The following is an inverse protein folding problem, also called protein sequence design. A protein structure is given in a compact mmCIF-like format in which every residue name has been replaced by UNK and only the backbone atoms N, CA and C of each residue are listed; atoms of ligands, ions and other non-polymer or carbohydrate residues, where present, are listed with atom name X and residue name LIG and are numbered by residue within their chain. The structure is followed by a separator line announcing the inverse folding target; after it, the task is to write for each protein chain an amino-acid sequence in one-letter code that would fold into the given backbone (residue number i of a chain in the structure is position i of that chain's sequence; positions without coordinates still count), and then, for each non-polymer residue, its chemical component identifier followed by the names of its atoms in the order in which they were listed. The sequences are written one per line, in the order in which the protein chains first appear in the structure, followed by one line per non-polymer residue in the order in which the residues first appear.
data_IF_759672529565
#
_entry.id   IF_759672529565
#
_cell.length_a   1.000
_cell.length_b   1.000
_cell.length_c   1.000
_cell.angle_alpha   90.00
_cell.angle_beta   90.00
_cell.angle_gamma   90.00
#
_symmetry.space_group_name_H-M   'P 1'
#
loop_
_entity.id
_entity.type
_entity.pdbx_description
1 polymer ?
#
# COMPACT_ATOMS: atom_id res chain seq x y z
N UNK A 1 -57.70 -3.93 54.58
CA UNK A 1 -56.32 -3.32 54.54
C UNK A 1 -55.40 -4.39 54.43
N UNK A 2 -54.52 -4.51 52.85
CA UNK A 2 -53.75 -4.90 52.88
C UNK A 2 -52.39 -4.31 52.67
N UNK A 3 -51.38 -4.23 53.38
CA UNK A 3 -49.69 -3.68 53.46
C UNK A 3 -49.08 -3.29 52.48
N UNK A 4 -48.65 -2.23 51.73
CA UNK A 4 -47.13 -1.89 51.16
C UNK A 4 -45.99 -2.28 52.31
N UNK A 5 -45.55 -2.79 50.58
CA UNK A 5 -44.12 -3.17 51.27
C UNK A 5 -43.66 -2.62 50.47
N UNK A 6 -42.54 -1.58 51.29
CA UNK A 6 -41.51 -0.62 50.45
C UNK A 6 -40.15 -1.94 50.28
N UNK A 7 -40.11 -2.00 48.93
CA UNK A 7 -38.68 -2.07 48.56
C UNK A 7 -37.36 -1.22 48.24
N UNK A 8 -36.59 -0.47 49.32
CA UNK A 8 -35.20 0.02 49.14
C UNK A 8 -34.50 -0.54 48.16
N UNK A 9 -34.50 0.08 47.27
CA UNK A 9 -33.18 -0.38 45.81
C UNK A 9 -32.51 0.19 46.21
N UNK A 10 -31.03 -0.41 46.80
CA UNK A 10 -29.76 -0.08 46.78
C UNK A 10 -29.37 -0.05 45.86
N UNK A 11 -28.70 1.37 45.24
CA UNK A 11 -28.30 1.95 43.90
C UNK A 11 -26.64 1.54 44.69
N UNK A 12 -25.69 0.64 43.71
CA UNK A 12 -24.49 0.49 43.84
C UNK A 12 -24.09 1.48 42.89
N UNK A 13 -22.73 2.08 43.35
CA UNK A 13 -22.08 3.34 42.05
C UNK A 13 -21.21 2.28 40.85
N UNK A 14 -21.76 2.60 39.95
CA UNK A 14 -20.86 1.79 38.59
C UNK A 14 -19.74 2.57 38.93
N UNK A 15 -18.34 1.94 39.12
CA UNK A 15 -16.79 2.68 39.17
C UNK A 15 -16.36 3.18 37.69
N UNK A 16 -16.66 4.63 37.17
CA UNK A 16 -16.21 4.56 36.16
C UNK A 16 -14.51 4.51 35.80
N UNK A 17 -13.87 3.94 35.27
CA UNK A 17 -12.62 3.23 34.95
C UNK A 17 -12.03 4.29 33.66
N UNK A 18 -11.40 5.09 34.22
CA UNK A 18 -10.75 6.52 33.12
C UNK A 18 -9.76 5.35 32.86
N UNK A 19 -9.30 4.94 31.98
CA UNK A 19 -7.84 4.77 30.62
C UNK A 19 -7.62 6.14 30.58
N UNK A 20 -6.33 6.49 30.51
CA UNK A 20 -5.73 7.67 30.37
C UNK A 20 -4.65 7.03 29.42
N UNK A 21 -4.51 7.56 28.07
CA UNK A 21 -3.59 7.17 27.64
C UNK A 21 -1.98 7.42 27.91
N UNK A 22 -0.96 6.26 28.07
CA UNK A 22 0.30 6.76 28.20
C UNK A 22 1.14 7.21 26.92
N UNK A 23 1.42 8.33 27.64
CA UNK A 23 2.57 9.02 26.19
C UNK A 23 3.80 8.25 26.13
N UNK A 24 4.36 7.80 24.61
CA UNK A 24 5.73 7.00 24.59
C UNK A 24 6.75 8.61 24.60
N UNK A 25 7.76 8.49 25.34
CA UNK A 25 8.95 9.58 25.00
C UNK A 25 9.50 9.40 23.93
N UNK A 26 10.19 10.20 23.35
CA UNK A 26 10.80 10.46 21.94
C UNK A 26 12.06 10.34 21.65
N UNK A 27 13.20 9.56 22.92
CA UNK A 27 14.42 9.42 23.16
C UNK A 27 15.19 8.46 22.46
N UNK A 28 14.42 7.41 22.58
CA UNK A 28 14.98 6.02 21.12
C UNK A 28 15.43 6.20 20.20
N UNK A 29 15.26 7.19 19.18
CA UNK A 29 15.21 6.59 17.74
C UNK A 29 16.43 7.22 17.47
N UNK A 30 17.33 8.31 17.79
CA UNK A 30 18.35 8.88 17.65
C UNK A 30 19.78 8.11 17.60
N UNK A 31 19.63 6.72 17.99
CA UNK A 31 20.95 5.86 18.35
C UNK A 31 21.01 4.80 17.17
N UNK A 32 20.09 4.95 16.34
CA UNK A 32 20.70 4.16 15.62
C UNK A 32 20.96 4.35 14.08
N UNK A 33 21.38 5.95 13.50
CA UNK A 33 22.04 6.29 12.38
C UNK A 33 23.53 6.62 12.41
N UNK A 34 24.26 6.05 13.77
CA UNK A 34 25.61 6.77 13.55
C UNK A 34 26.63 5.11 13.23
N UNK A 35 26.13 4.11 12.48
CA UNK A 35 26.79 3.20 12.18
C UNK A 35 27.16 2.32 11.09
N UNK A 36 26.67 3.59 9.49
CA UNK A 36 27.13 3.39 8.60
C UNK A 36 28.41 4.24 7.48
N UNK A 37 29.38 4.15 7.87
CA UNK A 37 30.60 4.48 7.18
C UNK A 37 30.37 4.31 5.61
N UNK A 38 30.72 5.53 5.40
CA UNK A 38 30.25 5.59 3.28
C UNK A 38 32.09 5.07 3.08
N UNK A 39 31.09 3.48 2.62
CA UNK A 39 32.53 2.96 1.44
C UNK A 39 33.11 3.89 0.55
N UNK A 40 33.95 4.90 0.68
CA UNK A 40 34.51 5.30 -0.49
C UNK A 40 35.63 4.59 -1.40
N UNK A 41 34.54 4.27 -2.64
CA UNK A 41 35.52 3.44 -3.81
C UNK A 41 36.27 4.90 -4.14
N UNK A 42 36.98 4.51 -4.32
CA UNK A 42 38.28 5.35 -4.91
C UNK A 42 38.09 5.47 -6.20
N UNK A 43 37.92 6.73 -6.94
CA UNK A 43 37.31 6.91 -8.17
C UNK A 43 38.51 6.84 -9.14
N UNK A 44 40.07 6.82 -8.90
CA UNK A 44 41.09 6.54 -9.63
C UNK A 44 41.36 4.96 -9.87
N UNK A 45 40.74 3.86 -9.36
CA UNK A 45 40.49 2.64 -9.18
C UNK A 45 40.10 2.05 -11.00
N UNK A 46 38.68 3.14 -10.69
CA UNK A 46 37.72 2.02 -11.59
C UNK A 46 38.34 2.53 -13.58
N UNK A 47 39.16 3.56 -13.90
CA UNK A 47 39.99 4.27 -14.71
C UNK A 47 41.33 3.32 -15.32
N UNK A 48 41.57 2.50 -14.49
CA UNK A 48 43.00 1.38 -14.36
C UNK A 48 42.27 -0.31 -15.21
N UNK A 49 41.24 -0.33 -14.88
CA UNK A 49 40.30 -1.90 -15.12
C UNK A 49 39.72 -1.49 -16.29
N UNK A 50 38.89 -0.34 -17.02
CA UNK A 50 38.66 -0.21 -17.98
C UNK A 50 39.69 -0.42 -19.33
N UNK A 51 40.70 0.08 -19.10
CA UNK A 51 41.98 0.23 -20.07
C UNK A 51 42.21 -1.82 -20.30
N UNK A 52 42.61 -2.05 -19.15
CA UNK A 52 42.53 -3.36 -19.44
C UNK A 52 41.78 -4.35 -20.09
N UNK A 53 40.47 -4.21 -19.30
CA UNK A 53 39.51 -4.90 -19.98
C UNK A 53 39.41 -4.93 -21.88
N UNK A 54 39.49 -3.36 -22.22
CA UNK A 54 39.85 -3.31 -23.79
C UNK A 54 40.83 -3.41 -24.22
N UNK A 55 41.92 -4.20 -23.75
CA UNK A 55 42.74 -5.25 -24.19
C UNK A 55 42.64 -6.26 -24.82
N UNK A 56 41.59 -6.90 -23.44
CA UNK A 56 41.65 -8.58 -23.20
C UNK A 56 39.89 -8.56 -24.40
N UNK A 57 39.53 -7.64 -24.60
CA UNK A 57 38.04 -7.55 -25.84
C UNK A 57 38.74 -7.53 -26.90
N UNK A 58 39.36 -6.57 -27.15
CA UNK A 58 40.15 -6.51 -28.75
C UNK A 58 41.00 -7.88 -29.09
N UNK A 59 42.02 -8.57 -28.09
CA UNK A 59 42.55 -9.86 -28.70
C UNK A 59 41.02 -10.64 -29.19
N UNK A 60 40.44 -11.23 -28.36
CA UNK A 60 39.16 -12.05 -28.98
C UNK A 60 38.70 -11.42 -29.71
N UNK A 61 38.30 -10.35 -30.39
CA UNK A 61 37.96 -10.04 -31.52
C UNK A 61 38.61 -10.19 -32.71
N UNK A 62 39.92 -9.82 -32.61
CA UNK A 62 40.58 -10.13 -33.69
C UNK A 62 41.02 -11.99 -33.70
N UNK A 63 41.04 -12.49 -32.81
CA UNK A 63 41.29 -14.33 -33.18
C UNK A 63 39.27 -14.58 -33.75
N UNK A 64 38.51 -14.19 -33.44
CA UNK A 64 37.30 -14.73 -34.00
C UNK A 64 37.31 -14.38 -35.25
N UNK A 65 37.51 -13.14 -35.56
CA UNK A 65 37.84 -12.78 -37.46
C UNK A 65 38.59 -13.51 -38.17
N UNK A 66 39.42 -14.15 -37.21
CA UNK A 66 40.61 -14.96 -37.84
C UNK A 66 39.91 -16.66 -38.05
N UNK A 67 38.83 -16.98 -37.56
CA UNK A 67 38.64 -18.44 -37.75
C UNK A 67 37.37 -18.16 -38.64
N UNK A 68 36.64 -17.21 -38.73
CA UNK A 68 35.80 -16.67 -40.09
C UNK A 68 35.82 -16.77 -41.40
N UNK A 69 36.81 -17.31 -41.68
CA UNK A 69 37.03 -17.15 -43.51
C UNK A 69 36.64 -18.23 -44.34
N UNK A 70 36.15 -19.24 -44.10
CA UNK A 70 35.56 -20.32 -44.70
C UNK A 70 34.16 -20.76 -44.26
N UNK A 71 32.94 -20.47 -45.06
CA UNK A 71 31.86 -21.40 -44.79
C UNK A 71 30.49 -20.45 -44.99
N UNK A 72 30.17 -20.09 -46.39
CA UNK A 72 29.22 -19.08 -47.13
C UNK A 72 27.65 -20.14 -46.41
N UNK A 73 27.31 -21.14 -46.42
CA UNK A 73 26.17 -21.86 -45.22
C UNK A 73 25.93 -21.61 -43.82
N UNK A 74 27.29 -21.00 -43.01
CA UNK A 74 27.46 -20.36 -41.48
C UNK A 74 27.13 -19.07 -41.69
N UNK A 75 26.95 -18.36 -42.70
CA UNK A 75 26.65 -16.94 -42.78
C UNK A 75 25.12 -16.68 -42.52
N UNK A 76 24.43 -17.56 -43.12
CA UNK A 76 22.82 -17.31 -43.13
C UNK A 76 22.00 -17.68 -41.94
N UNK A 77 22.87 -18.72 -40.98
CA UNK A 77 22.00 -19.14 -39.68
C UNK A 77 22.75 -17.71 -38.85
N UNK A 78 24.23 -17.21 -38.48
CA UNK A 78 24.75 -16.07 -37.88
C UNK A 78 23.64 -15.13 -38.17
N UNK A 79 23.65 -14.44 -39.54
CA UNK A 79 22.59 -13.42 -39.73
C UNK A 79 21.11 -13.45 -39.04
N UNK A 80 20.72 -14.60 -39.07
CA UNK A 80 18.87 -14.75 -37.87
C UNK A 80 19.46 -14.78 -36.90
N UNK A 81 20.41 -14.88 -36.23
CA UNK A 81 20.79 -14.76 -34.62
C UNK A 81 21.12 -13.05 -34.12
N UNK A 82 21.96 -12.68 -35.12
CA UNK A 82 22.15 -11.45 -35.25
C UNK A 82 20.93 -10.59 -35.62
N UNK A 83 20.07 -10.84 -36.10
CA UNK A 83 18.51 -9.37 -36.38
C UNK A 83 18.07 -9.55 -34.89
N UNK A 84 18.12 -10.78 -34.15
CA UNK A 84 17.24 -11.35 -32.91
C UNK A 84 17.95 -9.94 -31.55
N UNK A 85 18.87 -10.46 -31.56
CA UNK A 85 20.23 -9.35 -31.20
C UNK A 85 19.77 -7.94 -31.10
N UNK A 86 20.25 -7.73 -32.41
CA UNK A 86 19.86 -6.13 -32.62
C UNK A 86 18.41 -5.86 -32.25
N UNK A 87 17.73 -6.06 -32.46
CA UNK A 87 16.52 -6.01 -32.34
C UNK A 87 16.08 -5.59 -30.56
N UNK A 88 16.52 -6.66 -30.03
CA UNK A 88 16.71 -6.67 -28.20
C UNK A 88 17.20 -4.96 -27.69
N UNK A 89 18.15 -4.90 -28.13
CA UNK A 89 18.99 -4.02 -28.11
C UNK A 89 18.30 -2.15 -28.36
N UNK A 90 17.44 -2.77 -29.32
CA UNK A 90 16.38 -1.10 -29.63
C UNK A 90 15.09 -1.30 -28.88
N UNK A 91 14.52 -2.12 -28.49
CA UNK A 91 13.83 -1.78 -27.15
C UNK A 91 13.69 -1.40 -26.30
N UNK A 92 15.11 -2.26 -25.24
CA UNK A 92 15.21 -1.58 -24.47
C UNK A 92 16.24 -0.69 -24.18
N UNK A 93 17.01 0.21 -24.73
CA UNK A 93 17.09 1.51 -25.09
C UNK A 93 16.31 2.76 -25.38
N UNK A 94 15.08 2.20 -26.02
CA UNK A 94 13.89 2.72 -25.91
C UNK A 94 13.31 3.03 -24.41
N UNK A 95 12.82 2.01 -23.73
CA UNK A 95 12.71 1.73 -22.59
C UNK A 95 13.02 2.10 -21.61
N UNK A 96 14.23 2.46 -21.46
CA UNK A 96 15.36 2.83 -21.02
C UNK A 96 15.69 4.68 -21.15
N UNK A 97 15.40 5.08 -22.00
CA UNK A 97 14.68 6.29 -22.52
C UNK A 97 13.64 7.05 -22.01
N UNK A 98 12.77 6.41 -22.40
CA UNK A 98 11.14 6.47 -21.61
C UNK A 98 11.17 6.87 -20.45
N UNK A 99 11.77 5.86 -19.94
CA UNK A 99 11.79 5.23 -18.27
C UNK A 99 12.20 6.61 -17.66
N UNK A 100 13.75 6.95 -18.09
CA UNK A 100 14.96 8.27 -17.21
C UNK A 100 14.13 9.46 -18.17
N UNK A 101 12.93 9.40 -18.59
CA UNK A 101 12.48 10.56 -19.17
C UNK A 101 11.86 11.64 -17.70
N UNK A 102 12.22 13.22 -18.19
CA UNK A 102 12.03 13.88 -16.30
C UNK A 102 10.07 13.71 -15.89
N UNK A 103 9.54 13.72 -17.59
CA UNK A 103 8.26 14.04 -17.04
C UNK A 103 7.67 12.41 -16.26
N UNK A 104 8.18 11.49 -16.65
CA UNK A 104 8.24 9.84 -16.27
C UNK A 104 8.33 9.89 -14.47
N UNK A 105 9.31 10.38 -14.87
CA UNK A 105 9.41 10.80 -12.88
C UNK A 105 8.77 11.65 -12.05
N UNK A 106 8.53 12.50 -12.44
CA UNK A 106 7.59 13.10 -12.16
C UNK A 106 6.47 13.01 -12.04
N UNK A 107 6.24 12.23 -12.85
CA UNK A 107 4.66 11.72 -12.73
C UNK A 107 4.21 10.48 -11.55
N UNK A 108 5.39 9.29 -12.33
CA UNK A 108 5.47 8.30 -10.98
C UNK A 108 5.63 8.94 -9.73
N UNK A 109 6.18 9.94 -9.26
CA UNK A 109 6.47 10.38 -7.56
C UNK A 109 5.05 11.23 -7.57
N UNK A 110 4.39 11.72 -8.56
CA UNK A 110 2.97 12.69 -7.82
C UNK A 110 1.69 11.20 -7.80
N UNK A 111 2.24 10.14 -8.14
CA UNK A 111 1.11 9.06 -8.22
C UNK A 111 1.49 8.51 -6.62
N UNK A 112 2.72 8.41 -6.48
CA UNK A 112 3.03 8.07 -4.97
C UNK A 112 2.78 8.68 -4.27
N UNK A 113 2.81 9.86 -4.20
CA UNK A 113 2.37 11.00 -3.62
C UNK A 113 0.26 11.08 -2.92
N UNK A 114 -0.04 10.76 -4.64
CA UNK A 114 -1.49 10.82 -4.58
C UNK A 114 -1.92 9.93 -3.28
N UNK A 115 -0.95 8.25 -3.66
CA UNK A 115 -1.66 6.83 -2.95
C UNK A 115 -1.51 7.17 -1.90
N UNK A 116 0.14 7.75 -1.49
CA UNK A 116 0.05 7.96 0.28
C UNK A 116 -1.26 9.01 0.91
N UNK A 117 -1.41 9.79 0.05
CA UNK A 117 -2.61 10.53 0.23
C UNK A 117 -4.14 9.84 0.56
N UNK A 118 -4.33 9.36 -0.25
CA UNK A 118 -5.79 8.39 -0.64
C UNK A 118 -5.65 7.72 0.63
N UNK A 119 -4.11 6.53 0.89
CA UNK A 119 -4.41 5.66 1.88
C UNK A 119 -4.92 6.65 3.34
N UNK A 120 -4.45 7.92 3.64
CA UNK A 120 -4.29 8.92 4.81
C UNK A 120 -6.04 9.29 4.47
N UNK A 121 -6.61 9.60 3.51
CA UNK A 121 -7.93 9.80 3.44
C UNK A 121 -8.67 8.77 3.88
N UNK A 122 -8.92 7.10 3.75
CA UNK A 122 -9.04 6.30 3.76
C UNK A 122 -9.32 5.82 5.68
N UNK A 123 -7.93 5.92 6.12
CA UNK A 123 -7.36 5.75 7.74
C UNK A 123 -8.70 6.97 8.31
N UNK A 124 -8.70 8.18 7.50
CA UNK A 124 -9.42 8.69 8.35
C UNK A 124 -10.97 8.94 8.16
N UNK A 125 -11.63 8.35 7.12
CA UNK A 125 -12.82 7.81 6.90
C UNK A 125 -13.05 6.32 7.51
N UNK A 126 -12.31 5.48 7.65
CA UNK A 126 -12.54 4.68 9.00
C UNK A 126 -12.82 4.87 10.22
N UNK A 127 -11.93 6.19 10.96
CA UNK A 127 -11.94 6.20 12.31
C UNK A 127 -13.47 7.13 12.23
N UNK A 128 -14.12 8.03 11.33
CA UNK A 128 -14.79 9.02 11.39
C UNK A 128 -15.97 7.51 11.08
N UNK A 129 -16.44 6.45 10.33
CA UNK A 129 -17.26 5.78 10.79
C UNK A 129 -16.94 5.06 11.54
N UNK A 130 -16.36 4.54 12.82
CA UNK A 130 -15.93 3.50 13.84
C UNK A 130 -16.78 5.12 15.13
N UNK A 131 -16.73 6.07 14.81
CA UNK A 131 -17.27 6.92 15.50
C UNK A 131 -18.01 7.37 15.87
N UNK A 132 -18.98 7.46 14.37
CA UNK A 132 -20.52 7.47 14.45
C UNK A 132 -21.34 6.52 14.75
N UNK A 133 -20.75 5.19 14.44
CA UNK A 133 -21.87 3.95 14.71
C UNK A 133 -21.38 3.69 16.67
N UNK A 134 -20.30 4.43 17.20
CA UNK A 134 -20.20 4.28 18.10
C UNK A 134 -21.12 5.25 19.24
N UNK A 135 -20.96 6.95 18.39
CA UNK A 135 -22.30 7.09 18.83
C UNK A 135 -23.63 7.16 18.64
N UNK A 136 -24.13 6.58 17.44
CA UNK A 136 -25.27 5.67 17.06
C UNK A 136 -25.57 4.75 18.04
N UNK A 137 -25.25 4.08 18.64
CA UNK A 137 -25.34 2.32 19.48
C UNK A 137 -24.89 3.61 20.45
N UNK A 138 -24.42 4.50 21.52
CA UNK A 138 -24.74 5.25 22.38
C UNK A 138 -26.22 5.75 22.65
N UNK A 139 -26.34 6.31 22.17
CA UNK A 139 -28.05 7.34 21.56
C UNK A 139 -29.16 6.50 21.98
N UNK A 140 -28.81 5.33 21.19
CA UNK A 140 -30.22 3.72 20.98
C UNK A 140 -29.86 3.93 22.66
N UNK A 141 -28.91 3.34 23.30
CA UNK A 141 -28.91 2.81 24.36
C UNK A 141 -28.90 3.83 25.83
N UNK A 142 -28.82 5.23 25.46
CA UNK A 142 -29.33 5.91 26.15
C UNK A 142 -31.14 6.33 26.46
N UNK A 143 -31.36 6.28 25.02
CA UNK A 143 -32.72 6.42 24.80
C UNK A 143 -33.56 5.15 25.25
N UNK A 144 -33.10 4.18 25.58
CA UNK A 144 -33.67 2.70 26.25
C UNK A 144 -33.29 2.81 27.54
N UNK A 145 -32.26 3.53 28.33
CA UNK A 145 -32.45 3.36 29.69
C UNK A 145 -33.47 4.60 29.87
N UNK A 146 -33.80 5.88 29.69
CA UNK A 146 -34.92 6.63 30.03
C UNK A 146 -36.10 6.03 29.42
N UNK A 147 -36.24 4.57 28.63
CA UNK A 147 -37.68 4.60 28.46
C UNK A 147 -38.47 5.42 27.44
N UNK A 148 -37.41 6.21 26.58
CA UNK A 148 -38.26 6.83 25.41
C UNK A 148 -38.23 6.22 24.07
N UNK A 149 -37.46 5.14 24.15
CA UNK A 149 -37.52 4.17 22.93
C UNK A 149 -37.86 3.28 22.92
N UNK A 150 -38.76 2.71 24.13
CA UNK A 150 -39.32 1.25 24.50
C UNK A 150 -41.09 1.50 24.25
N UNK A 151 -41.25 0.84 22.76
CA UNK A 151 -42.75 1.32 22.75
C UNK A 151 -43.88 0.49 23.94
N UNK A 152 -44.79 1.05 23.94
CA UNK A 152 -45.64 1.06 25.37
C UNK A 152 -45.96 -0.26 25.41
N UNK A 153 -45.96 -0.85 24.65
CA UNK A 153 -46.27 -2.66 24.89
C UNK A 153 -45.64 -3.36 25.14
N UNK A 154 -44.19 -3.10 24.64
CA UNK A 154 -43.13 -3.43 25.44
C UNK A 154 -42.36 -3.48 26.72
N UNK A 155 -43.30 -2.79 27.87
CA UNK A 155 -42.86 -1.84 28.82
C UNK A 155 -42.73 -3.25 29.94
N UNK A 156 -43.74 -4.05 30.07
CA UNK A 156 -43.63 -5.92 30.46
C UNK A 156 -42.88 -6.69 30.57
N UNK A 157 -42.36 -7.10 29.21
CA UNK A 157 -41.77 -7.80 28.49
C UNK A 157 -40.28 -7.85 29.57
N UNK A 158 -39.60 -8.12 30.04
CA UNK A 158 -38.21 -8.97 30.43
C UNK A 158 -37.60 -9.33 29.16
N UNK A 159 -38.03 -9.86 28.30
CA UNK A 159 -37.42 -10.30 27.30
C UNK A 159 -36.88 -8.80 25.91
N UNK A 160 -36.70 -8.44 26.08
CA UNK A 160 -36.72 -6.93 25.33
C UNK A 160 -35.45 -7.02 24.88
N UNK A 161 -35.00 -7.21 23.70
CA UNK A 161 -33.53 -7.29 22.60
C UNK A 161 -33.76 -5.81 22.00
N UNK A 162 -33.06 -4.74 22.38
CA UNK A 162 -32.79 -3.71 21.52
C UNK A 162 -32.23 -3.70 20.50
N UNK A 163 -32.00 -4.66 19.83
CA UNK A 163 -31.34 -4.85 18.21
C UNK A 163 -32.23 -5.13 17.04
N UNK A 164 -33.82 -5.00 18.11
CA UNK A 164 -35.11 -5.60 16.89
C UNK A 164 -35.99 -4.96 17.19
N UNK A 165 -35.84 -3.57 17.53
CA UNK A 165 -37.32 -2.54 17.61
C UNK A 165 -36.57 -1.71 16.84
N UNK A 166 -38.11 -1.18 15.88
CA UNK A 166 -37.66 -0.68 14.70
C UNK A 166 -37.41 0.67 15.31
N UNK A 167 -37.85 1.35 16.06
CA UNK A 167 -37.41 2.65 16.63
C UNK A 167 -35.13 2.72 17.11
N UNK A 168 -34.83 1.55 17.02
CA UNK A 168 -33.24 1.52 17.16
C UNK A 168 -33.29 0.74 15.97
N UNK A 169 -34.06 0.41 14.38
CA UNK A 169 -33.40 0.30 13.03
C UNK A 169 -32.35 1.15 12.70
N UNK A 170 -31.14 1.52 12.67
CA UNK A 170 -30.06 1.81 12.31
C UNK A 170 -30.22 2.14 10.95
N UNK A 171 -30.88 1.47 10.19
CA UNK A 171 -30.62 1.19 8.55
C UNK A 171 -31.38 2.10 7.98
N UNK A 172 -32.74 3.03 8.81
CA UNK A 172 -33.32 3.79 8.46
C UNK A 172 -33.50 5.36 8.88
N UNK A 173 -32.11 5.20 9.58
CA UNK A 173 -31.12 6.58 9.98
C UNK A 173 -30.79 7.68 9.19
N UNK A 174 -31.09 9.00 8.85
CA UNK A 174 -30.40 9.79 7.78
C UNK A 174 -28.65 9.32 8.26
N UNK A 175 -28.32 9.05 8.88
CA UNK A 175 -27.10 8.97 9.63
C UNK A 175 -26.64 7.83 8.78
N UNK A 176 -27.13 6.69 8.52
CA UNK A 176 -26.98 5.30 8.36
C UNK A 176 -26.60 5.60 6.34
N UNK A 177 -27.43 6.12 5.41
CA UNK A 177 -27.59 6.86 4.45
C UNK A 177 -26.05 7.55 3.77
N UNK A 178 -25.21 7.97 4.96
CA UNK A 178 -24.21 8.88 4.75
C UNK A 178 -23.09 7.89 5.24
N UNK A 179 -23.24 6.89 5.96
CA UNK A 179 -22.63 5.61 6.27
C UNK A 179 -22.14 4.75 4.57
N UNK A 180 -23.44 4.50 4.03
CA UNK A 180 -23.36 3.50 2.58
C UNK A 180 -22.79 4.82 1.86
N UNK A 181 -22.62 5.50 2.21
CA UNK A 181 -22.42 6.85 0.70
C UNK A 181 -20.72 6.48 1.04
N UNK A 182 -20.11 6.72 2.71
CA UNK A 182 -18.99 6.67 2.85
C UNK A 182 -18.34 5.18 1.88
N UNK A 183 -18.80 3.78 2.65
CA UNK A 183 -18.23 2.41 2.20
C UNK A 183 -18.07 2.36 0.57
N UNK A 184 -18.85 2.93 -0.21
CA UNK A 184 -18.93 3.21 -2.08
C UNK A 184 -17.72 3.80 -2.02
N UNK A 185 -17.34 5.10 -1.14
CA UNK A 185 -16.16 5.67 -1.97
C UNK A 185 -14.81 4.66 -1.27
N UNK A 186 -14.95 4.02 -0.32
CA UNK A 186 -13.95 3.20 0.31
C UNK A 186 -13.59 2.42 -0.38
N UNK A 187 -14.63 1.77 -0.93
CA UNK A 187 -13.95 0.79 -2.11
C UNK A 187 -13.13 0.82 -3.24
N UNK A 188 -13.90 2.39 -3.49
CA UNK A 188 -13.63 3.14 -5.00
C UNK A 188 -12.33 3.64 -4.57
N UNK A 189 -11.89 3.94 -3.49
CA UNK A 189 -10.72 4.25 -2.87
C UNK A 189 -9.60 3.48 -3.33
N UNK A 190 -10.02 1.91 -2.66
CA UNK A 190 -8.94 0.53 -2.39
C UNK A 190 -8.88 0.49 -3.97
N UNK A 191 -9.71 0.64 -4.92
CA UNK A 191 -9.52 0.24 -6.61
C UNK A 191 -8.69 1.09 -6.47
N UNK A 192 -8.87 1.91 -6.32
CA UNK A 192 -7.72 3.15 -7.16
C UNK A 192 -6.21 2.94 -6.58
N UNK A 193 -5.91 2.41 -5.23
CA UNK A 193 -5.11 1.99 -4.60
C UNK A 193 -3.96 0.71 -5.56
N UNK A 194 -4.66 0.05 -5.62
CA UNK A 194 -4.56 -1.28 -6.13
C UNK A 194 -4.22 -0.97 -7.54
N UNK A 195 -4.65 -0.24 -8.07
CA UNK A 195 -4.56 -0.05 -10.08
C UNK A 195 -2.95 0.93 -9.41
N UNK A 196 -2.89 1.96 -8.84
CA UNK A 196 -1.30 2.57 -8.26
C UNK A 196 -0.59 1.58 -8.22
N UNK A 197 -0.67 1.08 -7.03
CA UNK A 197 0.69 -0.31 -6.80
C UNK A 197 0.65 -1.29 -7.97
N UNK A 198 -0.53 -1.48 -9.01
CA UNK A 198 -0.46 -2.71 -9.92
C UNK A 198 0.83 -1.60 -11.26
N UNK A 199 0.37 -0.77 -11.33
CA UNK A 199 1.74 0.21 -12.21
C UNK A 199 3.19 0.42 -11.51
N UNK A 200 3.04 0.44 -10.61
CA UNK A 200 4.27 0.97 -9.77
C UNK A 200 4.96 -0.68 -9.47
N UNK A 201 4.32 -2.25 -9.65
CA UNK A 201 4.76 -3.59 -9.52
C UNK A 201 5.35 -3.81 -11.41
N UNK A 202 4.71 -3.16 -12.48
CA UNK A 202 4.50 -3.72 -13.73
C UNK A 202 6.17 -2.40 -13.79
N UNK A 203 5.73 -1.61 -13.80
CA UNK A 203 7.52 -0.21 -13.79
C UNK A 203 8.79 -1.32 -12.71
N UNK A 204 8.57 -1.63 -11.63
CA UNK A 204 9.69 -2.03 -11.17
C UNK A 204 10.24 -3.20 -12.05
N UNK A 205 9.03 -4.27 -12.30
CA UNK A 205 9.70 -5.29 -13.43
C UNK A 205 10.09 -4.82 -14.47
N UNK A 206 9.25 -4.23 -15.16
CA UNK A 206 10.40 -3.65 -16.21
C UNK A 206 11.31 -3.37 -16.36
N UNK A 207 11.94 -2.65 -15.36
CA UNK A 207 13.24 -2.23 -14.84
C UNK A 207 14.12 -3.09 -14.55
N UNK A 208 13.82 -4.22 -13.78
CA UNK A 208 14.12 -5.31 -13.38
C UNK A 208 14.47 -6.37 -14.84
N UNK A 209 13.78 -6.14 -15.52
CA UNK A 209 13.88 -7.18 -16.91
C UNK A 209 14.99 -6.09 -17.31
N UNK A 210 14.65 -5.11 -18.06
CA UNK A 210 15.54 -4.04 -18.79
C UNK A 210 17.25 -3.76 -17.88
N UNK A 211 17.27 -4.57 -16.29
CA UNK A 211 18.36 -4.43 -16.26
C UNK A 211 19.10 -6.07 -15.98
N UNK A 212 18.26 -6.67 -15.63
CA UNK A 212 18.65 -8.03 -15.15
C UNK A 212 18.69 -9.42 -16.13
N UNK A 213 17.92 -9.03 -17.67
CA UNK A 213 18.52 -9.42 -18.67
C UNK A 213 19.71 -9.90 -19.18
N UNK A 214 21.02 -8.43 -18.53
CA UNK A 214 21.86 -7.68 -19.05
C UNK A 214 23.39 -8.93 -18.34
N UNK A 215 22.72 -9.04 -16.72
CA UNK A 215 22.98 -9.61 -15.93
C UNK A 215 23.08 -11.23 -15.95
N UNK A 216 22.16 -11.66 -16.44
CA UNK A 216 21.50 -13.04 -16.48
C UNK A 216 22.61 -13.79 -17.87
N UNK A 217 22.34 -12.63 -18.56
CA UNK A 217 23.15 -13.47 -20.10
C UNK A 217 25.08 -13.42 -19.70
N UNK A 218 25.09 -12.48 -18.80
CA UNK A 218 26.76 -12.25 -18.68
C UNK A 218 27.03 -13.02 -17.54
N UNK A 219 26.43 -13.63 -16.60
CA UNK A 219 26.50 -14.53 -15.46
C UNK A 219 26.56 -16.04 -15.79
N UNK A 220 25.71 -16.21 -16.94
CA UNK A 220 25.33 -17.77 -17.42
C UNK A 220 25.92 -18.06 -18.63
#
# INVERSE_FOLDING_TARGET
MPGQRNLSRRSAPVGAMHRTPQEDTPDDIERVNSAVAPFRLDRNSMTVLDRELGRILKRERDAAAAKSGGGDDAESALGSIRADEEMEFHWRRRLLRFLHHRSVHTAMTSLLILDLLAVVISLELQIQMSSKESMAKEACLTAYKTGAAVPAHFLNSSACNPGGLGACDYTQQASYQAVHGIHIAELALAYISICILTLFLVENIMMMAAIGWFFFHHFF
#
